data_IF_743854735791
#
_entry.id   IF_743854735791
#
_cell.length_a   1.000
_cell.length_b   1.000
_cell.length_c   1.000
_cell.angle_alpha   90.00
_cell.angle_beta   90.00
_cell.angle_gamma   90.00
#
_symmetry.space_group_name_H-M   'P 1'
#
loop_
_entity.id
_entity.type
_entity.pdbx_description
1 polymer ?
#
# COMPACT_ATOMS: atom_id res chain seq x y z
N UNK A 1 -0.96 11.82 -0.90
CA UNK A 1 0.71 11.93 0.32
C UNK A 1 0.53 10.45 0.71
N UNK A 2 2.09 9.88 0.79
CA UNK A 2 2.44 8.93 1.18
C UNK A 2 3.65 9.10 2.08
N UNK A 3 4.01 8.54 3.08
CA UNK A 3 5.33 8.18 4.17
C UNK A 3 5.38 7.84 4.85
N UNK A 4 6.26 7.01 4.87
CA UNK A 4 7.32 6.05 5.99
C UNK A 4 6.80 6.87 7.51
N UNK A 5 6.83 7.90 7.47
CA UNK A 5 6.99 8.84 8.69
C UNK A 5 5.39 9.16 9.37
N UNK A 6 5.08 8.56 10.36
CA UNK A 6 3.98 8.75 10.45
C UNK A 6 3.39 10.40 10.98
N UNK A 7 4.63 11.41 11.67
CA UNK A 7 4.64 12.50 12.31
C UNK A 7 4.23 13.07 10.81
N UNK A 8 5.14 12.91 9.50
CA UNK A 8 4.69 13.77 8.54
C UNK A 8 2.68 13.49 7.90
N UNK A 9 2.30 12.03 8.13
CA UNK A 9 1.16 11.95 7.51
C UNK A 9 0.02 12.58 8.82
N UNK A 10 0.00 12.90 9.71
CA UNK A 10 -0.08 14.18 10.98
C UNK A 10 -0.18 15.31 10.52
N UNK A 11 0.76 15.66 10.17
CA UNK A 11 0.97 17.18 9.61
C UNK A 11 0.22 17.42 8.58
N UNK A 12 0.27 16.14 7.44
CA UNK A 12 -0.11 16.47 6.29
C UNK A 12 -2.15 16.75 6.67
N UNK A 13 -2.61 15.73 7.63
CA UNK A 13 -4.16 15.55 7.88
C UNK A 13 -4.23 17.20 8.49
N UNK A 14 -3.19 17.97 9.41
CA UNK A 14 -3.42 18.86 10.05
C UNK A 14 -3.89 20.27 8.77
N UNK A 15 -2.61 19.96 7.49
CA UNK A 15 -2.47 21.07 6.90
C UNK A 15 -3.45 20.98 5.51
N UNK A 16 -4.09 19.74 5.34
CA UNK A 16 -4.52 19.37 3.99
C UNK A 16 -5.60 18.16 4.07
N UNK A 17 -6.60 18.46 5.01
CA UNK A 17 -7.75 16.84 5.86
C UNK A 17 -8.06 16.76 4.08
N UNK A 18 -8.21 17.05 3.61
CA UNK A 18 -9.37 16.27 2.02
C UNK A 18 -7.92 15.57 1.23
N UNK A 19 -7.25 15.95 1.09
CA UNK A 19 -6.02 14.91 0.07
C UNK A 19 -5.64 13.55 1.06
N UNK A 20 -5.74 12.77 0.16
CA UNK A 20 -5.84 11.22 0.94
C UNK A 20 -4.59 10.96 1.09
N UNK A 21 -4.42 9.94 2.52
CA UNK A 21 -3.16 9.72 2.81
C UNK A 21 -2.77 8.13 2.57
N UNK A 22 -1.64 7.70 2.48
CA UNK A 22 -1.53 6.96 2.71
C UNK A 22 0.22 6.24 3.80
N UNK A 23 -0.05 4.98 4.10
CA UNK A 23 1.02 4.81 5.15
C UNK A 23 2.01 3.71 4.61
N UNK A 24 3.40 4.49 4.43
CA UNK A 24 4.30 3.25 3.71
C UNK A 24 5.27 2.66 4.99
N UNK A 25 5.28 1.09 4.64
CA UNK A 25 5.54 0.41 5.73
C UNK A 25 6.28 -0.78 4.94
N UNK A 26 7.24 -1.41 5.32
CA UNK A 26 7.90 -2.60 4.74
C UNK A 26 7.13 -3.82 4.54
N UNK A 27 6.97 -4.58 6.38
CA UNK A 27 5.48 -5.62 6.10
C UNK A 27 4.87 -5.06 7.35
N UNK A 28 3.82 -5.53 6.84
CA UNK A 28 2.56 -4.93 7.37
C UNK A 28 2.60 -4.62 9.00
N UNK A 29 2.25 -3.38 9.89
CA UNK A 29 2.38 -3.38 10.78
C UNK A 29 1.37 -4.29 11.88
N UNK A 30 1.92 -4.91 13.12
CA UNK A 30 1.10 -5.60 14.33
C UNK A 30 -0.29 -4.72 14.15
N UNK A 31 -0.20 -3.29 14.72
CA UNK A 31 -1.41 -2.62 15.07
C UNK A 31 -1.77 -1.63 13.43
N UNK A 32 -2.02 -2.61 12.78
CA UNK A 32 -1.87 -2.07 11.12
C UNK A 32 -3.33 -1.08 11.45
N UNK A 33 -4.36 -1.77 11.46
CA UNK A 33 -5.94 -1.44 11.72
C UNK A 33 -6.02 -0.05 12.36
N UNK A 34 -5.33 0.09 13.64
CA UNK A 34 -5.41 1.25 14.47
C UNK A 34 -4.14 2.22 14.02
N UNK A 35 -3.76 1.86 13.50
CA UNK A 35 -2.06 2.88 12.83
C UNK A 35 -3.13 3.47 11.74
N UNK A 36 -3.77 3.16 10.23
CA UNK A 36 -4.55 3.41 9.10
C UNK A 36 -5.46 4.04 9.55
N UNK A 37 -6.68 3.81 10.83
CA UNK A 37 -7.63 4.77 11.21
C UNK A 37 -7.37 5.99 11.87
N UNK A 38 -6.18 5.86 13.04
CA UNK A 38 -5.72 7.10 13.61
C UNK A 38 -5.33 7.70 12.71
N UNK A 39 -4.27 7.58 11.58
CA UNK A 39 -3.80 8.36 10.82
C UNK A 39 -4.82 8.83 9.07
N UNK A 40 -5.82 8.50 9.54
CA UNK A 40 -6.92 8.26 8.98
C UNK A 40 -6.11 8.23 7.39
N UNK A 41 -5.87 7.03 7.18
CA UNK A 41 -5.18 7.02 5.66
C UNK A 41 -6.23 5.87 4.81
N UNK A 42 -6.25 6.47 3.63
CA UNK A 42 -7.03 5.73 2.38
C UNK A 42 -6.20 4.34 2.13
N UNK A 43 -4.82 4.11 2.45
CA UNK A 43 -4.00 3.17 2.04
C UNK A 43 -2.74 3.06 2.31
N UNK A 44 -2.13 1.26 2.53
CA UNK A 44 -1.14 0.86 2.73
C UNK A 44 -0.55 0.67 1.74
N UNK A 45 1.16 1.36 1.79
CA UNK A 45 1.91 0.48 0.96
C UNK A 45 2.84 -0.22 1.63
N UNK A 46 3.74 -1.56 0.98
CA UNK A 46 4.07 -2.29 1.35
C UNK A 46 5.10 -2.83 0.24
N UNK A 47 6.62 -3.66 0.86
CA UNK A 47 7.00 -3.62 0.54
C UNK A 47 7.00 -5.32 -0.52
N UNK A 48 7.35 -5.53 -1.49
CA UNK A 48 6.61 -6.79 -2.52
C UNK A 48 7.27 -8.23 -1.94
N UNK A 49 8.67 -7.63 -0.84
CA UNK A 49 9.50 -8.98 -0.19
C UNK A 49 8.96 -9.22 1.30
N UNK A 50 8.28 -8.44 1.67
CA UNK A 50 7.36 -8.49 2.92
C UNK A 50 6.37 -9.32 3.37
N UNK A 51 5.76 -9.62 2.24
CA UNK A 51 3.99 -9.74 2.49
C UNK A 51 4.02 -11.23 2.15
N UNK A 52 2.73 -11.20 2.80
CA UNK A 52 2.06 -12.74 2.22
C UNK A 52 0.82 -12.61 1.52
N UNK A 53 -0.08 -13.33 1.19
CA UNK A 53 -1.08 -13.15 0.37
C UNK A 53 -2.03 -12.80 1.59
N UNK A 54 -2.36 -13.46 2.57
CA UNK A 54 -3.00 -12.81 4.24
C UNK A 54 -3.03 -11.46 4.24
N UNK A 55 -1.90 -10.82 4.06
CA UNK A 55 -1.48 -9.37 4.55
C UNK A 55 -2.34 -8.25 3.86
N UNK A 56 -1.99 -8.78 2.57
CA UNK A 56 -2.54 -8.31 1.15
C UNK A 56 -5.02 -7.96 1.05
N UNK A 57 -4.72 -9.64 1.55
CA UNK A 57 -6.34 -9.72 1.56
C UNK A 57 -6.93 -9.23 2.48
N UNK A 58 -6.73 -9.57 3.89
CA UNK A 58 -6.59 -9.24 5.11
C UNK A 58 -7.43 -7.94 4.99
N UNK A 59 -6.16 -7.01 4.75
CA UNK A 59 -6.10 -5.12 4.39
C UNK A 59 -7.30 -4.76 3.70
N UNK A 60 -7.24 -5.37 2.10
CA UNK A 60 -8.65 -4.75 1.58
C UNK A 60 -10.34 -4.97 1.55
N UNK A 61 -10.04 -7.05 2.24
CA UNK A 61 -11.02 -6.78 2.87
C UNK A 61 -11.65 -5.76 4.08
N UNK A 62 -10.46 -4.94 4.70
CA UNK A 62 -10.96 -4.41 5.74
C UNK A 62 -11.49 -2.84 5.30
N UNK A 63 -11.17 -2.64 4.11
CA UNK A 63 -11.48 -1.74 3.10
C UNK A 63 -10.60 -0.57 2.54
N UNK A 64 -9.17 -1.15 3.24
CA UNK A 64 -8.42 -0.17 2.74
C UNK A 64 -7.63 -0.48 1.27
N UNK A 65 -7.50 0.10 0.42
CA UNK A 65 -6.24 0.29 -0.69
C UNK A 65 -4.76 -0.39 -0.03
N UNK A 66 -4.12 -1.19 -1.06
CA UNK A 66 -3.10 -1.99 -0.82
C UNK A 66 -1.79 -1.79 -2.26
N UNK A 67 -0.87 -0.97 -1.86
CA UNK A 67 -0.03 -0.67 -3.02
C UNK A 67 1.28 -1.54 -2.30
N UNK A 68 1.90 -1.72 -3.65
CA UNK A 68 3.10 -2.83 -3.24
C UNK A 68 4.24 -2.14 -4.11
N UNK A 69 5.19 -2.03 -3.85
CA UNK A 69 6.13 -1.67 -4.25
C UNK A 69 7.72 -2.88 -3.63
N UNK A 70 8.89 -2.62 -4.81
CA UNK A 70 9.17 -2.36 -5.92
C UNK A 70 8.73 -3.47 -6.93
N UNK A 71 8.04 -3.87 -7.71
CA UNK A 71 7.76 -4.66 -8.23
C UNK A 71 7.90 -5.01 -9.84
N UNK A 72 9.07 -5.43 -10.59
CA UNK A 72 10.03 -5.16 -11.53
C UNK A 72 9.22 -6.20 -12.74
N UNK A 73 8.90 -7.40 -12.12
CA UNK A 73 8.33 -8.59 -12.91
C UNK A 73 6.67 -8.84 -13.30
N UNK A 74 6.62 -8.73 -14.27
CA UNK A 74 5.03 -9.14 -15.10
C UNK A 74 3.93 -10.14 -14.28
N UNK A 75 5.31 -11.05 -13.91
CA UNK A 75 4.27 -12.60 -13.23
C UNK A 75 4.01 -12.51 -12.27
N UNK A 76 4.93 -11.54 -11.35
CA UNK A 76 4.96 -11.25 -9.67
C UNK A 76 3.85 -10.19 -9.71
N UNK A 77 3.87 -9.28 -10.30
CA UNK A 77 2.67 -8.09 -10.48
C UNK A 77 1.66 -8.74 -10.64
N UNK A 78 0.87 -9.73 -11.69
CA UNK A 78 0.13 -10.19 -11.77
C UNK A 78 -0.94 -11.19 -10.80
N UNK A 79 0.29 -11.98 -10.04
CA UNK A 79 0.51 -12.36 -9.06
C UNK A 79 -0.20 -12.03 -7.78
N UNK A 80 0.41 -10.74 -7.35
CA UNK A 80 -0.14 -9.64 -6.37
C UNK A 80 -1.40 -8.84 -6.71
N UNK A 81 -1.80 -9.22 -7.78
CA UNK A 81 -2.80 -8.12 -8.38
C UNK A 81 -4.11 -9.67 -7.73
N UNK A 82 -3.89 -10.86 -8.30
CA UNK A 82 -4.74 -12.33 -7.38
C UNK A 82 -4.96 -12.26 -6.29
N UNK A 83 -3.93 -11.54 -5.48
CA UNK A 83 -3.69 -11.59 -4.36
C UNK A 83 -5.20 -10.34 -3.73
N UNK A 84 -5.41 -9.28 -4.28
CA UNK A 84 -5.81 -7.91 -3.95
C UNK A 84 -5.32 -6.67 -4.21
N UNK A 85 -4.14 -6.57 -4.41
CA UNK A 85 -3.58 -5.23 -4.86
C UNK A 85 -4.18 -4.67 -5.29
N UNK A 86 -4.52 -3.24 -5.38
CA UNK A 86 -5.02 -2.32 -5.96
C UNK A 86 -4.46 -1.64 -6.75
N UNK A 87 -2.60 -1.49 -6.47
CA UNK A 87 -1.40 -0.58 -6.97
C UNK A 87 -0.42 -1.75 -6.90
N UNK A 88 0.12 -1.74 -7.94
CA UNK A 88 2.00 -2.01 -8.29
C UNK A 88 2.66 -1.13 -8.45
N UNK A 89 3.92 -0.74 -7.71
CA UNK A 89 4.60 0.54 -7.86
C UNK A 89 5.96 -0.11 -8.41
N UNK A 90 6.55 0.43 -9.91
CA UNK A 90 7.45 -0.25 -10.16
C UNK A 90 8.18 0.33 -10.69
N UNK A 91 9.28 0.38 -11.19
CA UNK A 91 10.69 1.41 -11.81
C UNK A 91 10.60 0.87 -13.57
N UNK A 92 10.02 -0.12 -13.95
CA UNK A 92 10.07 -0.86 -15.22
C UNK A 92 8.42 -1.04 -15.71
N UNK A 93 7.64 0.20 -16.04
CA UNK A 93 6.71 0.16 -16.42
C UNK A 93 6.32 -0.81 -17.82
N UNK A 94 7.39 -0.99 -18.45
CA UNK A 94 7.68 -1.84 -20.00
C UNK A 94 7.72 -2.95 -19.61
N UNK A 95 8.03 -3.81 -18.65
CA UNK A 95 8.02 -5.10 -18.43
C UNK A 95 6.29 -5.30 -17.28
N UNK A 96 5.51 -4.34 -17.09
CA UNK A 96 4.35 -5.12 -16.69
C UNK A 96 3.30 -5.57 -17.52
N UNK A 97 2.72 -6.00 -17.53
CA UNK A 97 1.14 -6.33 -17.62
C UNK A 97 -0.16 -5.64 -18.82
N UNK A 98 0.03 -5.33 -19.70
CA UNK A 98 -1.02 -3.93 -20.24
C UNK A 98 -2.40 -4.06 -19.66
N UNK A 99 -2.68 -5.35 -18.74
CA UNK A 99 -4.18 -5.48 -18.39
C UNK A 99 -4.37 -5.27 -16.52
N UNK A 100 -2.69 -5.39 -16.47
CA UNK A 100 -2.73 -5.13 -15.07
C UNK A 100 -3.26 -4.18 -13.91
#
# INVERSE_FOLDING_TARGET
>A
ISSFQRDCLTAARAAAPELPRGLIARGRPWRWRAALTELDCVSLHLAADRISPADVRETAEAGWAVAIYTVNDGSVAARLRGWGAHAIITDRPDLMPRDL
#
